data_IF_059160248711
#
_entry.id   IF_059160248711
#
_cell.length_a   1.000
_cell.length_b   1.000
_cell.length_c   1.000
_cell.angle_alpha   90.00
_cell.angle_beta   90.00
_cell.angle_gamma   90.00
#
_symmetry.space_group_name_H-M   'P 1'
#
loop_
_entity.id
_entity.type
_entity.pdbx_description
1 polymer ?
#
# COMPACT_ATOMS: atom_id res chain seq x y z
N UNK A 1 -22.04 22.95 -25.44
CA UNK A 1 -22.58 22.47 -24.29
C UNK A 1 -22.94 22.01 -23.15
N UNK A 2 -22.36 20.68 -22.56
CA UNK A 2 -23.13 19.62 -22.10
C UNK A 2 -23.54 20.58 -20.78
N UNK A 3 -25.22 19.67 -20.64
CA UNK A 3 -26.01 20.56 -19.74
C UNK A 3 -25.43 20.07 -18.28
N UNK A 4 -26.16 20.32 -17.25
CA UNK A 4 -25.56 20.08 -15.63
C UNK A 4 -25.77 18.09 -15.75
N UNK A 5 -25.66 17.45 -16.22
CA UNK A 5 -25.19 15.89 -16.39
C UNK A 5 -24.33 15.77 -16.85
N UNK A 6 -23.39 16.30 -17.13
CA UNK A 6 -21.94 15.73 -16.98
C UNK A 6 -21.15 14.81 -16.59
N UNK A 7 -20.59 13.62 -16.67
CA UNK A 7 -20.10 13.12 -15.68
C UNK A 7 -18.44 13.08 -16.26
N UNK A 8 -17.81 14.05 -15.09
CA UNK A 8 -16.34 14.28 -15.49
C UNK A 8 -15.33 12.92 -14.60
N UNK A 9 -14.28 12.18 -16.03
CA UNK A 9 -13.34 11.30 -15.64
C UNK A 9 -12.32 11.71 -14.91
N UNK A 10 -12.05 11.60 -14.01
CA UNK A 10 -11.06 11.74 -13.03
C UNK A 10 -9.71 11.27 -13.60
N UNK A 11 -9.69 10.41 -14.30
CA UNK A 11 -7.92 10.04 -14.63
C UNK A 11 -7.30 10.64 -15.32
N UNK A 12 -8.82 11.04 -16.54
CA UNK A 12 -8.09 12.10 -18.04
C UNK A 12 -8.91 13.11 -18.23
N UNK A 13 -10.16 13.81 -17.31
CA UNK A 13 -10.38 14.92 -17.33
C UNK A 13 -11.61 15.14 -18.01
N UNK A 14 -11.29 14.71 -18.87
CA UNK A 14 -12.73 14.40 -20.19
C UNK A 14 -14.23 14.65 -19.25
N UNK A 15 -15.06 15.28 -20.07
CA UNK A 15 -16.66 15.57 -19.91
C UNK A 15 -17.06 14.48 -20.65
N UNK A 16 -18.17 13.82 -20.17
CA UNK A 16 -19.40 12.66 -21.02
C UNK A 16 -20.29 12.71 -20.46
N UNK A 17 -21.39 12.43 -21.24
CA UNK A 17 -22.65 12.70 -20.91
C UNK A 17 -22.86 11.55 -19.97
N UNK A 18 -23.66 11.70 -18.53
CA UNK A 18 -23.85 10.78 -17.71
C UNK A 18 -24.22 9.43 -17.63
N UNK A 19 -25.47 9.57 -18.62
CA UNK A 19 -26.21 8.50 -18.93
C UNK A 19 -25.59 7.37 -20.19
N UNK A 20 -24.17 7.76 -20.88
CA UNK A 20 -23.58 7.28 -21.83
C UNK A 20 -22.36 6.94 -20.94
N UNK A 21 -22.11 7.62 -19.42
CA UNK A 21 -20.93 7.17 -18.37
C UNK A 21 -21.32 5.73 -18.21
N UNK A 22 -23.02 5.84 -17.77
CA UNK A 22 -23.35 4.62 -16.74
C UNK A 22 -23.35 3.36 -17.98
N UNK A 23 -23.96 3.87 -19.23
CA UNK A 23 -24.42 2.73 -19.64
C UNK A 23 -23.16 1.31 -20.29
N UNK A 24 -22.11 2.56 -20.11
CA UNK A 24 -20.38 1.90 -20.96
C UNK A 24 -20.58 1.56 -19.25
N UNK A 25 -19.92 1.97 -18.52
CA UNK A 25 -19.33 1.91 -16.73
C UNK A 25 -18.09 2.49 -16.30
N UNK A 26 -18.15 3.59 -17.91
CA UNK A 26 -17.05 4.13 -17.53
C UNK A 26 -16.33 4.87 -18.53
N UNK A 27 -15.25 5.67 -18.87
CA UNK A 27 -14.56 6.58 -19.52
C UNK A 27 -14.35 5.68 -21.08
N UNK A 28 -15.38 6.16 -22.14
CA UNK A 28 -14.91 6.17 -23.54
C UNK A 28 -13.72 6.38 -23.65
N UNK A 29 -13.32 7.32 -23.49
CA UNK A 29 -11.83 7.44 -24.05
C UNK A 29 -10.70 6.40 -24.10
N UNK A 30 -9.90 6.15 -25.19
CA UNK A 30 -8.99 5.00 -25.50
C UNK A 30 -7.68 5.35 -24.73
N UNK A 31 -7.52 4.28 -24.25
CA UNK A 31 -6.29 4.50 -23.83
C UNK A 31 -6.76 4.93 -22.24
N UNK A 32 -7.56 5.39 -21.94
CA UNK A 32 -7.87 5.91 -20.40
C UNK A 32 -8.03 4.74 -19.58
N UNK A 33 -7.26 4.51 -18.56
CA UNK A 33 -7.24 4.02 -17.18
C UNK A 33 -8.26 3.14 -16.85
N UNK A 34 -9.41 4.50 -16.53
CA UNK A 34 -10.94 3.86 -16.55
C UNK A 34 -11.64 3.49 -17.32
N UNK A 35 -10.92 3.78 -18.36
CA UNK A 35 -11.62 2.72 -19.57
C UNK A 35 -12.26 1.78 -19.78
N UNK A 36 -13.47 1.34 -19.69
CA UNK A 36 -14.40 -0.05 -18.93
C UNK A 36 -13.55 -1.42 -20.46
N UNK A 37 -13.34 -2.17 -19.56
CA UNK A 37 -12.33 -2.70 -20.69
C UNK A 37 -13.86 -3.73 -21.87
N UNK A 38 -13.37 -3.77 -23.16
CA UNK A 38 -14.37 -3.99 -24.26
C UNK A 38 -15.44 -5.23 -24.12
N UNK A 39 -16.41 -5.30 -23.17
CA UNK A 39 -17.32 -6.13 -23.04
C UNK A 39 -17.55 -7.13 -24.08
N UNK A 40 -17.18 -8.12 -24.37
CA UNK A 40 -17.09 -9.04 -25.46
C UNK A 40 -18.35 -9.65 -25.35
N UNK A 41 -19.53 -8.90 -26.38
CA UNK A 41 -20.97 -9.66 -26.04
C UNK A 41 -21.47 -11.21 -25.52
N UNK A 42 -22.28 -11.14 -24.32
CA UNK A 42 -22.62 -12.26 -24.01
C UNK A 42 -23.13 -13.06 -25.45
N UNK A 43 -22.85 -13.88 -25.70
CA UNK A 43 -22.93 -14.88 -26.38
C UNK A 43 -24.30 -15.20 -26.18
N UNK A 44 -25.37 -15.95 -27.01
CA UNK A 44 -26.87 -15.84 -26.71
C UNK A 44 -27.32 -16.78 -25.80
N UNK A 45 -27.65 -16.42 -24.64
CA UNK A 45 -28.00 -17.92 -24.11
C UNK A 45 -28.82 -18.77 -24.63
N UNK A 46 -28.01 -20.15 -25.07
CA UNK A 46 -29.41 -21.24 -25.36
C UNK A 46 -28.99 -22.13 -24.01
N UNK A 47 -30.45 -22.58 -23.46
CA UNK A 47 -30.67 -22.94 -22.64
C UNK A 47 -29.55 -24.51 -22.54
N UNK A 48 -28.67 -24.74 -21.80
CA UNK A 48 -28.34 -25.98 -21.99
C UNK A 48 -27.55 -26.24 -21.11
N UNK A 49 -27.12 -26.95 -19.68
CA UNK A 49 -26.46 -27.55 -18.47
C UNK A 49 -25.87 -26.56 -17.31
N UNK A 50 -27.02 -26.50 -16.51
CA UNK A 50 -26.41 -26.56 -15.00
C UNK A 50 -24.92 -27.40 -14.84
N UNK A 51 -23.85 -27.08 -14.84
CA UNK A 51 -22.73 -27.19 -13.96
C UNK A 51 -22.45 -25.83 -13.20
N UNK A 52 -22.75 -25.98 -12.00
CA UNK A 52 -22.80 -24.73 -11.00
C UNK A 52 -21.11 -24.42 -11.20
N UNK A 53 -21.11 -23.07 -11.32
CA UNK A 53 -19.27 -22.89 -11.61
C UNK A 53 -18.42 -23.49 -10.22
N UNK A 54 -17.32 -23.40 -10.79
CA UNK A 54 -16.65 -24.14 -9.52
C UNK A 54 -16.28 -22.62 -8.74
N UNK A 55 -16.30 -21.79 -8.94
CA UNK A 55 -16.87 -20.10 -7.96
C UNK A 55 -18.23 -20.29 -7.00
N UNK A 56 -19.16 -20.95 -7.88
CA UNK A 56 -20.22 -21.03 -6.81
C UNK A 56 -20.26 -22.12 -5.51
N UNK A 57 -19.69 -23.58 -5.91
CA UNK A 57 -19.21 -24.42 -4.86
C UNK A 57 -18.48 -24.03 -4.32
N UNK A 58 -17.35 -23.20 -4.45
CA UNK A 58 -16.51 -22.75 -3.89
C UNK A 58 -17.39 -21.78 -2.24
N UNK A 59 -17.87 -20.78 -2.99
CA UNK A 59 -18.64 -19.57 -1.86
C UNK A 59 -19.35 -20.39 -1.07
N UNK A 60 -20.06 -21.59 -1.69
CA UNK A 60 -20.95 -22.19 -0.61
C UNK A 60 -20.38 -22.56 0.38
N UNK A 61 -19.05 -22.86 0.48
CA UNK A 61 -18.12 -23.33 1.25
C UNK A 61 -17.25 -22.30 1.94
N UNK A 62 -17.87 -21.00 1.81
CA UNK A 62 -17.19 -19.85 2.71
C UNK A 62 -15.61 -19.94 2.13
N UNK A 63 -15.46 -20.27 0.54
CA UNK A 63 -13.42 -20.23 -0.04
C UNK A 63 -13.77 -19.58 -1.26
N UNK A 64 -12.77 -18.82 -1.40
CA UNK A 64 -12.47 -17.64 -2.78
C UNK A 64 -11.52 -18.79 -3.28
N UNK A 65 -11.02 -18.66 -4.31
CA UNK A 65 -9.81 -18.74 -5.43
C UNK A 65 -8.88 -17.84 -5.15
N UNK A 66 -7.45 -18.25 -5.23
CA UNK A 66 -6.54 -17.37 -5.38
C UNK A 66 -5.99 -16.60 -6.77
N UNK A 67 -6.13 -15.96 -6.75
CA UNK A 67 -6.09 -15.00 -8.29
C UNK A 67 -4.99 -15.48 -8.92
N UNK A 68 -3.77 -15.65 -8.05
CA UNK A 68 -2.68 -16.04 -8.63
C UNK A 68 -2.55 -17.74 -8.77
N UNK A 69 -2.30 -18.23 -7.65
CA UNK A 69 -2.18 -20.02 -8.14
C UNK A 69 -3.57 -20.99 -8.06
N UNK A 70 -4.69 -20.01 -8.01
CA UNK A 70 -5.57 -21.04 -7.85
C UNK A 70 -6.16 -21.58 -7.07
N UNK A 71 -5.60 -21.74 -5.83
CA UNK A 71 -5.92 -22.70 -4.28
C UNK A 71 -6.96 -22.23 -3.91
N UNK A 72 -7.96 -22.75 -2.91
CA UNK A 72 -9.13 -22.14 -2.23
C UNK A 72 -8.49 -22.14 -0.99
N UNK A 73 -9.34 -20.97 -0.70
CA UNK A 73 -8.43 -20.22 0.24
C UNK A 73 -9.98 -19.77 0.94
N UNK A 74 -10.05 -19.75 2.69
CA UNK A 74 -10.79 -19.11 3.25
C UNK A 74 -11.47 -17.10 3.14
N UNK A 75 -12.55 -17.27 3.06
CA UNK A 75 -12.51 -16.05 2.72
C UNK A 75 -12.19 -15.19 4.08
N UNK A 76 -11.60 -13.51 4.26
CA UNK A 76 -10.71 -12.93 4.74
C UNK A 76 -9.41 -13.63 4.94
N UNK A 77 -8.80 -14.35 4.59
CA UNK A 77 -7.29 -14.94 4.44
C UNK A 77 -6.53 -13.53 3.62
N UNK A 78 -5.72 -13.22 4.13
CA UNK A 78 -4.82 -12.05 3.87
C UNK A 78 -3.71 -11.90 3.09
N UNK A 79 -3.15 -13.55 3.27
CA UNK A 79 -1.94 -13.71 2.49
C UNK A 79 -2.33 -15.29 2.42
N UNK A 80 -1.96 -15.36 0.95
CA UNK A 80 -1.94 -17.03 0.32
C UNK A 80 -1.26 -17.85 1.02
N UNK A 81 -1.13 -18.92 1.67
CA UNK A 81 -0.28 -19.66 2.10
C UNK A 81 0.26 -20.43 1.00
N UNK A 82 0.02 -20.83 0.11
CA UNK A 82 1.02 -21.49 -1.12
C UNK A 82 1.95 -20.70 -2.18
N UNK A 83 1.48 -19.60 -2.58
CA UNK A 83 1.99 -18.39 -3.35
C UNK A 83 2.28 -17.00 -2.98
N UNK A 84 1.42 -16.84 -1.24
CA UNK A 84 2.43 -15.62 -0.62
C UNK A 84 1.71 -14.07 -1.37
N UNK A 85 0.99 -14.54 -2.02
CA UNK A 85 -0.31 -13.34 -2.90
C UNK A 85 -0.94 -12.82 -1.73
N UNK A 86 -0.93 -11.44 -1.94
CA UNK A 86 -2.09 -10.53 -1.10
C UNK A 86 -3.22 -11.02 -1.46
N UNK A 87 -4.17 -11.49 -0.57
CA UNK A 87 -5.72 -11.49 -1.04
C UNK A 87 -6.47 -10.86 -1.17
N UNK A 88 -6.31 -9.92 -0.20
CA UNK A 88 -7.24 -8.73 -0.26
C UNK A 88 -7.91 -7.99 -1.47
N UNK A 89 -9.28 -7.95 -1.44
CA UNK A 89 -9.69 -7.43 -2.50
C UNK A 89 -9.60 -6.19 -3.12
N UNK A 90 -8.80 -4.82 -2.17
CA UNK A 90 -8.06 -3.97 -2.14
C UNK A 90 -6.61 -3.82 -2.86
N UNK A 91 -6.11 -5.28 -2.68
CA UNK A 91 -4.93 -5.91 -2.62
C UNK A 91 -3.40 -5.03 -0.99
N UNK A 92 -4.28 -4.48 -0.34
CA UNK A 92 -3.76 -4.10 0.62
C UNK A 92 -3.86 -5.04 2.06
N UNK A 93 -2.22 -5.70 2.13
CA UNK A 93 -2.21 -6.41 3.50
C UNK A 93 -2.97 -5.41 4.73
N UNK A 94 -4.57 -5.99 5.46
CA UNK A 94 -5.28 -5.56 6.53
C UNK A 94 -5.07 -6.64 7.82
N UNK A 95 -3.93 -7.98 7.65
CA UNK A 95 -3.43 -8.68 8.65
C UNK A 95 -2.79 -7.97 9.79
N UNK A 96 -2.80 -8.73 10.93
CA UNK A 96 -1.35 -8.39 11.97
C UNK A 96 -0.31 -8.02 11.75
N UNK A 97 0.33 -6.58 12.16
CA UNK A 97 1.61 -6.35 11.73
C UNK A 97 2.72 -6.65 13.06
N UNK A 98 4.21 -6.87 12.95
CA UNK A 98 5.31 -6.82 13.59
C UNK A 98 5.53 -5.63 13.13
N UNK A 99 6.26 -5.04 14.49
CA UNK A 99 7.30 -3.80 14.03
C UNK A 99 8.32 -4.82 13.06
N UNK A 100 9.04 -3.49 12.31
CA UNK A 100 10.33 -4.02 11.74
C UNK A 100 11.81 -3.88 12.83
N UNK A 101 12.41 -4.88 12.71
CA UNK A 101 13.11 -4.85 14.11
C UNK A 101 14.25 -3.46 13.88
N UNK A 102 14.33 -2.84 12.59
CA UNK A 102 15.12 -1.53 12.39
C UNK A 102 14.29 -0.17 13.15
N UNK A 103 12.84 -0.46 13.37
CA UNK A 103 12.46 0.27 13.47
C UNK A 103 11.99 0.80 14.82
N UNK A 104 12.10 -0.01 15.78
CA UNK A 104 12.54 0.02 17.77
C UNK A 104 13.73 0.51 17.76
N UNK A 105 14.78 -0.02 16.95
CA UNK A 105 16.08 0.47 17.12
C UNK A 105 16.71 1.65 16.60
N UNK A 106 15.68 2.13 16.02
CA UNK A 106 16.50 3.35 15.60
C UNK A 106 15.56 4.41 16.23
N UNK A 107 14.76 4.21 16.96
CA UNK A 107 13.90 4.92 17.87
C UNK A 107 14.92 4.97 19.44
N UNK A 108 15.51 4.05 19.63
CA UNK A 108 16.19 3.99 21.08
C UNK A 108 17.57 4.48 20.45
N UNK A 109 18.12 4.09 19.24
CA UNK A 109 19.50 5.07 19.46
C UNK A 109 19.17 6.42 19.12
N UNK A 110 18.13 7.11 18.12
CA UNK A 110 18.30 8.34 18.50
C UNK A 110 17.80 9.27 19.74
N UNK A 111 17.09 8.51 20.83
CA UNK A 111 17.02 8.85 22.15
C UNK A 111 18.28 8.94 22.65
N UNK A 112 19.37 8.02 22.39
CA UNK A 112 20.17 7.96 23.37
C UNK A 112 21.32 9.09 22.61
N UNK A 113 20.95 8.99 21.16
CA UNK A 113 22.15 9.66 20.35
C UNK A 113 21.69 11.58 21.29
N UNK A 114 20.39 11.58 21.34
CA UNK A 114 20.39 13.36 21.70
C UNK A 114 21.09 13.57 23.10
N UNK A 115 21.43 12.39 23.69
CA UNK A 115 22.03 13.28 25.13
C UNK A 115 23.44 12.77 25.28
N UNK A 116 23.81 11.91 24.54
CA UNK A 116 25.09 11.42 24.99
C UNK A 116 26.32 11.02 23.87
N UNK A 117 25.51 11.23 22.59
CA UNK A 117 26.62 11.32 21.36
C UNK A 117 25.73 11.65 20.26
N UNK A 118 25.63 12.80 20.04
CA UNK A 118 24.59 13.14 19.00
C UNK A 118 25.39 13.21 17.49
N UNK A 119 25.97 12.90 17.11
CA UNK A 119 26.91 13.12 15.48
C UNK A 119 27.00 11.11 15.19
N UNK A 120 27.72 10.64 16.10
CA UNK A 120 27.34 8.98 15.60
C UNK A 120 26.21 8.30 15.72
N UNK A 121 25.34 8.38 17.01
CA UNK A 121 24.60 7.48 17.37
C UNK A 121 23.31 8.26 16.23
N UNK A 122 23.18 10.21 15.91
CA UNK A 122 22.13 10.07 15.20
C UNK A 122 22.51 9.06 13.62
N UNK A 123 23.61 8.82 13.07
CA UNK A 123 23.72 8.64 11.70
C UNK A 123 23.26 7.09 12.19
N UNK A 124 23.48 6.36 13.10
CA UNK A 124 23.16 4.71 13.37
C UNK A 124 21.32 4.98 13.01
N UNK A 125 21.19 5.79 14.28
CA UNK A 125 19.39 6.13 13.91
C UNK A 125 19.24 6.32 12.44
N UNK A 126 19.57 6.85 12.17
CA UNK A 126 18.95 7.11 10.85
C UNK A 126 19.02 6.12 9.26
N UNK A 127 20.02 5.27 9.54
CA UNK A 127 20.63 4.20 8.76
C UNK A 127 19.41 2.83 8.94
N UNK A 128 19.19 2.44 10.39
CA UNK A 128 17.95 1.86 10.90
C UNK A 128 16.72 2.39 10.97
N UNK A 129 16.21 3.32 10.84
CA UNK A 129 15.13 3.35 9.93
C UNK A 129 15.07 3.57 8.50
N UNK A 130 16.15 3.59 7.50
CA UNK A 130 16.09 3.63 6.37
C UNK A 130 15.84 2.22 6.34
N UNK A 131 16.67 1.09 6.49
CA UNK A 131 16.61 0.05 6.87
C UNK A 131 15.08 -0.66 7.18
N UNK A 132 14.69 -0.07 7.99
CA UNK A 132 13.42 -0.85 8.67
C UNK A 132 12.23 -0.73 7.68
N UNK A 133 12.10 1.23 6.57
CA UNK A 133 11.44 1.35 5.79
C UNK A 133 11.89 0.16 4.72
N UNK A 134 13.01 -0.24 4.30
CA UNK A 134 12.98 -0.86 3.23
C UNK A 134 12.28 -2.45 3.46
N UNK A 135 12.76 -2.92 5.08
CA UNK A 135 11.94 -3.77 4.92
C UNK A 135 10.36 -4.26 4.84
N UNK A 136 10.10 -2.84 5.23
CA UNK A 136 8.20 -2.53 5.16
C UNK A 136 7.80 -3.01 4.16
N UNK A 137 8.48 -2.41 2.73
CA UNK A 137 8.44 -2.38 1.75
C UNK A 137 8.59 -3.80 0.84
N UNK A 138 9.17 -4.88 1.43
CA UNK A 138 9.76 -5.87 1.02
C UNK A 138 8.62 -6.90 1.48
N UNK A 139 7.82 -6.79 2.74
CA UNK A 139 6.82 -7.58 3.41
C UNK A 139 6.28 -6.88 3.99
N UNK A 140 5.36 -6.74 3.57
CA UNK A 140 3.49 -6.48 3.70
C UNK A 140 3.20 -6.80 5.46
N UNK A 141 3.80 -7.91 6.33
CA UNK A 141 3.07 -8.10 7.32
C UNK A 141 4.54 -6.82 8.35
N UNK A 142 5.55 -6.13 8.07
CA UNK A 142 5.77 -5.16 8.46
C UNK A 142 5.35 -4.28 8.57
N UNK A 143 5.34 -3.74 9.58
CA UNK A 143 4.71 -2.00 10.27
C UNK A 143 5.76 -1.49 11.22
N UNK A 144 5.04 -0.13 11.65
CA UNK A 144 6.64 0.62 12.79
C UNK A 144 7.06 1.62 11.95
N UNK A 145 5.91 2.26 10.58
CA UNK A 145 6.62 3.59 9.63
C UNK A 145 6.64 4.60 10.53
N UNK A 146 5.35 4.44 11.75
CA UNK A 146 5.58 5.83 12.57
C UNK A 146 7.01 6.37 13.61
N UNK A 147 7.52 4.87 14.03
CA UNK A 147 8.22 4.68 14.64
C UNK A 147 9.74 4.95 13.92
N UNK A 148 9.69 3.90 12.69
CA UNK A 148 10.79 4.74 11.94
C UNK A 148 11.38 5.82 11.50
N UNK A 149 10.10 6.27 11.14
CA UNK A 149 9.56 8.36 11.05
C UNK A 149 10.29 8.70 12.16
N UNK A 150 9.87 8.58 13.60
CA UNK A 150 10.46 9.32 14.52
C UNK A 150 11.61 9.13 14.61
N UNK A 151 12.33 7.95 15.05
CA UNK A 151 13.48 7.74 14.96
C UNK A 151 14.32 8.68 13.71
N UNK A 152 14.35 8.70 12.84
CA UNK A 152 14.81 9.13 11.58
C UNK A 152 14.75 10.94 12.00
N UNK A 153 13.98 11.47 12.56
CA UNK A 153 13.54 13.14 12.14
C UNK A 153 13.98 13.28 14.16
N UNK A 154 14.36 12.38 14.78
CA UNK A 154 14.83 12.91 16.07
C UNK A 154 17.01 12.34 15.46
N UNK A 155 16.70 11.83 15.11
CA UNK A 155 18.07 11.03 14.67
C UNK A 155 19.11 12.85 14.19
N UNK A 156 18.29 13.32 13.01
CA UNK A 156 18.72 14.38 12.22
C UNK A 156 18.58 15.72 13.46
N UNK A 157 17.66 16.00 14.59
CA UNK A 157 17.91 16.90 15.35
C UNK A 157 18.71 16.76 16.06
N UNK A 158 19.35 15.10 16.57
CA UNK A 158 20.48 15.36 17.47
C UNK A 158 21.42 15.54 16.74
N UNK A 159 22.02 15.32 15.26
CA UNK A 159 23.29 15.84 14.77
C UNK A 159 23.15 17.14 14.57
N UNK A 160 21.88 18.14 13.86
CA UNK A 160 22.24 19.20 13.78
C UNK A 160 22.43 20.22 15.81
N UNK A 161 21.79 19.45 16.33
CA UNK A 161 21.66 20.52 17.43
C UNK A 161 23.30 20.28 18.01
N UNK A 162 23.90 19.15 17.71
CA UNK A 162 24.93 18.89 18.42
C UNK A 162 26.00 20.02 17.36
N UNK A 163 25.90 19.79 15.70
CA UNK A 163 27.08 20.46 15.26
C UNK A 163 26.81 22.11 15.53
N UNK A 164 25.54 22.58 15.66
CA UNK A 164 25.31 23.74 16.69
C UNK A 164 25.96 24.24 17.65
N UNK A 165 25.99 23.32 18.59
CA UNK A 165 26.37 23.17 19.57
C UNK A 165 28.02 23.75 19.79
N UNK A 166 28.55 22.40 18.78
CA UNK A 166 30.25 22.58 18.57
C UNK A 166 30.71 24.18 18.04
N UNK A 167 29.60 24.57 16.80
CA UNK A 167 30.21 25.89 16.46
C UNK A 167 29.63 27.16 17.35
N UNK A 168 28.73 27.00 18.56
CA UNK A 168 28.69 28.10 19.30
C UNK A 168 29.57 28.03 20.41
N UNK A 169 30.56 26.64 20.79
CA UNK A 169 31.48 27.10 21.89
C UNK A 169 32.81 26.96 21.32
N UNK A 170 32.96 26.49 20.12
CA UNK A 170 34.51 26.63 19.66
C UNK A 170 34.89 28.01 19.34
N UNK A 171 33.27 28.77 18.31
CA UNK A 171 33.40 30.26 18.06
C UNK A 171 33.61 30.72 18.89
N UNK A 172 33.63 30.74 19.96
CA UNK A 172 33.56 31.73 21.57
C UNK A 172 35.02 31.36 21.69
N UNK A 173 36.00 30.81 21.42
CA UNK A 173 37.37 30.40 22.18
C UNK A 173 38.05 30.99 20.86
#
# INVERSE_FOLDING_TARGET
MLGDDAAVCAACEREHHAACWDGKAGCANPGCVNAPLKQLDPAPLAAEARQGSSVEALAAQGLMPCRNCKAALAIGTQICPMCRAITSPDGIYHGPKTNAPGAQASLVWAIIGLFFCGMILGIVAITKANEAKAAMKTDPTLGGEGLATAGKVIGIIAIVGHVIFMFAKFGKM
#
